data_IF_020319119172
#
_entry.id   IF_020319119172
#
_cell.length_a   1.000
_cell.length_b   1.000
_cell.length_c   1.000
_cell.angle_alpha   90.00
_cell.angle_beta   90.00
_cell.angle_gamma   90.00
#
_symmetry.space_group_name_H-M   'P 1'
#
loop_
_entity.id
_entity.type
_entity.pdbx_description
1 polymer ?
#
# COMPACT_ATOMS: atom_id res chain seq x y z
N UNK A 1 -11.47 4.23 28.82
CA UNK A 1 -10.97 5.02 27.92
C UNK A 1 -11.15 6.68 27.71
N UNK A 2 -10.67 7.37 27.95
CA UNK A 2 -10.80 8.87 27.67
C UNK A 2 -10.80 9.01 26.25
N UNK A 3 -11.54 10.12 25.02
CA UNK A 3 -11.13 10.22 24.21
C UNK A 3 -9.87 10.91 24.04
N UNK A 4 -8.98 11.82 24.43
CA UNK A 4 -7.65 12.13 24.61
C UNK A 4 -6.68 10.73 24.41
N UNK A 5 -6.99 9.69 25.38
CA UNK A 5 -6.10 8.87 25.40
C UNK A 5 -6.16 7.74 24.31
N UNK A 6 -7.35 7.87 23.95
CA UNK A 6 -7.71 6.89 22.58
C UNK A 6 -7.11 8.20 21.23
N UNK A 7 -7.43 9.11 21.26
CA UNK A 7 -6.22 9.75 20.06
C UNK A 7 -4.86 9.06 20.19
N UNK A 8 -4.37 9.78 21.39
CA UNK A 8 -2.79 9.73 21.88
C UNK A 8 -2.54 8.04 20.86
N UNK A 9 -2.98 6.82 21.62
CA UNK A 9 -2.92 5.95 21.20
C UNK A 9 -2.84 5.63 19.68
N UNK A 10 -4.08 5.87 19.35
CA UNK A 10 -3.87 5.61 17.43
C UNK A 10 -2.70 6.56 16.81
N UNK A 11 -1.89 7.83 17.51
CA UNK A 11 -1.12 8.37 16.94
C UNK A 11 0.14 7.76 17.21
N UNK A 12 0.07 7.16 18.28
CA UNK A 12 1.73 6.02 18.57
C UNK A 12 1.73 5.17 18.02
N UNK A 13 0.72 4.09 17.73
CA UNK A 13 0.57 2.99 16.86
C UNK A 13 0.33 2.60 15.61
N UNK A 14 -0.42 3.79 14.66
CA UNK A 14 -1.03 4.03 13.39
C UNK A 14 0.11 3.66 12.55
N UNK A 15 1.34 4.47 12.40
CA UNK A 15 2.00 4.05 12.23
C UNK A 15 3.29 2.80 11.48
N UNK A 16 3.12 2.77 13.11
CA UNK A 16 3.93 1.31 13.36
C UNK A 16 2.87 -0.29 12.23
N UNK A 17 1.57 0.04 13.24
CA UNK A 17 0.69 -0.54 12.20
C UNK A 17 0.51 -0.75 10.71
N UNK A 18 0.92 0.41 10.16
CA UNK A 18 0.71 0.28 8.75
C UNK A 18 2.20 -0.14 8.02
N UNK A 19 2.79 -0.02 8.76
CA UNK A 19 4.44 -0.55 8.21
C UNK A 19 4.38 -2.32 8.71
N UNK A 20 3.81 -2.36 9.32
CA UNK A 20 3.44 -3.83 9.73
C UNK A 20 2.91 -4.51 8.30
N UNK A 21 1.29 -4.13 8.28
CA UNK A 21 0.81 -3.85 6.95
C UNK A 21 1.03 -4.42 5.60
N UNK A 22 2.30 -3.70 6.31
CA UNK A 22 2.20 -2.87 4.35
C UNK A 22 2.82 -3.83 3.47
N UNK A 23 3.70 -5.03 3.97
CA UNK A 23 3.53 -6.40 2.87
C UNK A 23 2.66 -6.86 2.81
N UNK A 24 1.33 -6.77 3.58
CA UNK A 24 0.24 -7.22 3.11
C UNK A 24 -0.88 -6.62 2.30
N UNK A 25 -0.67 -7.12 0.73
CA UNK A 25 -1.28 -6.65 -0.22
C UNK A 25 -2.72 -7.06 -0.40
N UNK A 26 -3.57 -6.17 0.32
CA UNK A 26 -4.61 -6.49 0.28
C UNK A 26 -5.68 -5.97 -0.98
N UNK A 27 -5.92 -7.04 -1.89
CA UNK A 27 -6.04 -6.40 -3.30
C UNK A 27 -7.63 -7.11 -3.94
N UNK A 28 -8.45 -6.06 -3.99
CA UNK A 28 -9.91 -6.14 -4.23
C UNK A 28 -9.93 -5.81 -5.66
N UNK A 29 -10.44 -7.23 -7.22
CA UNK A 29 -9.87 -7.16 -8.44
C UNK A 29 -11.66 -6.45 -8.75
N UNK A 30 -11.30 -5.29 -9.18
CA UNK A 30 -12.91 -5.35 -9.78
C UNK A 30 -13.23 -5.45 -11.35
N UNK A 31 -12.04 -5.12 -11.73
CA UNK A 31 -12.17 -5.32 -13.44
C UNK A 31 -10.97 -5.99 -13.90
N UNK A 32 -11.11 -7.40 -14.19
CA UNK A 32 -10.15 -8.22 -15.45
C UNK A 32 -10.22 -7.93 -16.57
N UNK A 33 -9.25 -7.59 -16.80
CA UNK A 33 -8.89 -7.78 -18.15
C UNK A 33 -8.24 -8.68 -19.03
N UNK A 34 -8.71 -8.85 -20.07
CA UNK A 34 -7.93 -10.42 -20.91
C UNK A 34 -7.02 -9.80 -22.27
N UNK A 35 -6.25 -10.10 -22.69
CA UNK A 35 -6.05 -9.91 -23.64
C UNK A 35 -5.23 -11.66 -24.67
N UNK A 36 -6.24 -11.62 -25.57
CA UNK A 36 -5.96 -12.96 -26.29
C UNK A 36 -6.28 -13.91 -25.28
N UNK A 37 -7.29 -13.99 -24.96
CA UNK A 37 -7.89 -15.14 -23.66
C UNK A 37 -6.41 -15.15 -22.11
N UNK A 38 -5.70 -14.10 -21.82
CA UNK A 38 -4.89 -14.51 -21.24
C UNK A 38 -5.00 -13.38 -20.05
N UNK A 39 -4.92 -13.15 -18.71
CA UNK A 39 -5.09 -11.91 -17.94
C UNK A 39 -4.51 -10.83 -18.36
N UNK A 40 -5.08 -9.87 -18.28
CA UNK A 40 -3.51 -8.80 -18.41
C UNK A 40 -3.38 -7.78 -17.23
N UNK A 41 -2.43 -8.30 -16.13
CA UNK A 41 -2.18 -8.34 -14.71
C UNK A 41 -2.59 -6.31 -14.78
N UNK A 42 -1.50 -5.55 -15.74
CA UNK A 42 -1.51 -3.93 -15.72
C UNK A 42 -2.70 -3.26 -16.46
N UNK A 43 -3.80 -3.76 -17.01
CA UNK A 43 -4.82 -3.39 -17.76
C UNK A 43 -5.74 -4.22 -16.84
N UNK A 44 -6.00 -4.38 -15.62
CA UNK A 44 -6.49 -5.19 -14.23
C UNK A 44 -7.08 -4.06 -13.92
N UNK A 45 -8.24 -3.32 -13.53
CA UNK A 45 -8.69 -2.13 -12.17
C UNK A 45 -8.80 -3.13 -10.76
N UNK A 46 -8.11 -3.02 -9.75
CA UNK A 46 -7.59 -3.00 -8.54
C UNK A 46 -7.86 -2.08 -7.84
N UNK A 47 -8.69 -2.28 -6.69
CA UNK A 47 -8.62 -1.41 -5.38
C UNK A 47 -7.45 -2.12 -4.23
N UNK A 48 -6.87 -1.13 -3.86
CA UNK A 48 -5.01 -1.66 -3.25
C UNK A 48 -5.68 -1.41 -1.73
N UNK A 49 -5.93 -2.01 -0.13
CA UNK A 49 -6.37 -1.49 1.06
C UNK A 49 -5.15 -0.97 1.21
N UNK A 50 -3.65 -1.17 1.09
CA UNK A 50 -2.81 -0.47 2.14
C UNK A 50 -2.97 1.25 1.66
N UNK A 51 -3.31 1.08 -0.37
CA UNK A 51 -3.53 3.31 -0.29
C UNK A 51 -4.03 3.48 0.89
N UNK A 52 -5.31 2.93 0.73
CA UNK A 52 -6.35 3.46 1.48
C UNK A 52 -5.84 3.67 3.18
N UNK A 53 -4.98 2.45 3.60
CA UNK A 53 -5.40 2.07 5.06
C UNK A 53 -3.75 3.24 5.47
N UNK A 54 -3.14 4.02 4.05
CA UNK A 54 -1.81 5.36 4.06
C UNK A 54 -2.78 6.52 4.15
N UNK A 55 -3.90 6.40 3.44
CA UNK A 55 -4.95 8.02 2.99
C UNK A 55 -5.43 8.06 4.66
N UNK A 56 -5.98 6.49 5.35
CA UNK A 56 -6.21 6.90 6.57
C UNK A 56 -5.32 7.09 7.84
N UNK A 57 -4.19 6.64 8.04
CA UNK A 57 -3.31 6.96 8.92
C UNK A 57 -2.64 8.70 8.34
N UNK A 58 -2.74 8.97 7.17
CA UNK A 58 -2.55 10.54 7.16
C UNK A 58 -3.66 10.94 7.54
N UNK A 59 -4.90 11.00 7.41
CA UNK A 59 -5.61 11.87 8.10
C UNK A 59 -5.74 12.03 9.54
N UNK A 60 -5.11 11.09 10.31
CA UNK A 60 -5.14 10.89 11.79
C UNK A 60 -3.96 11.69 12.09
N UNK A 61 -2.68 11.81 10.91
CA UNK A 61 -1.88 12.61 11.31
C UNK A 61 -1.78 14.22 10.34
N UNK A 62 -3.05 14.40 9.93
CA UNK A 62 -3.20 15.27 8.68
C UNK A 62 -2.87 16.89 9.12
N UNK A 63 -2.20 17.53 10.26
CA UNK A 63 -1.76 18.50 10.72
C UNK A 63 -0.50 18.31 10.46
N UNK A 64 0.29 17.15 10.73
CA UNK A 64 1.83 16.99 10.25
C UNK A 64 1.98 16.81 8.61
N UNK A 65 0.68 16.31 7.99
CA UNK A 65 1.15 16.07 6.78
C UNK A 65 1.03 17.13 5.61
N UNK A 66 -0.11 18.36 6.64
CA UNK A 66 -0.24 19.49 5.76
C UNK A 66 1.21 20.35 5.95
N UNK A 67 1.67 20.11 7.45
CA UNK A 67 2.81 21.34 7.50
C UNK A 67 3.68 20.96 6.72
N UNK A 68 4.13 19.37 6.72
CA UNK A 68 5.19 19.12 5.57
C UNK A 68 4.91 19.86 4.17
N UNK A 69 3.62 19.30 3.41
CA UNK A 69 3.40 19.58 2.13
C UNK A 69 3.43 21.53 2.28
N UNK A 70 3.11 21.75 3.18
CA UNK A 70 3.28 23.73 3.06
C UNK A 70 5.01 24.36 2.78
N UNK A 71 5.95 23.52 3.24
CA UNK A 71 7.37 23.79 2.98
C UNK A 71 7.63 23.42 1.61
N UNK A 72 6.82 22.58 1.15
CA UNK A 72 7.50 22.29 -0.59
C UNK A 72 5.89 22.21 -1.45
N UNK A 73 5.35 23.10 -1.12
CA UNK A 73 4.00 23.57 -1.71
C UNK A 73 3.56 23.50 -3.16
N UNK A 74 4.78 24.60 -3.55
CA UNK A 74 4.97 24.42 -5.23
C UNK A 74 5.16 23.47 -6.13
N UNK A 75 6.44 22.48 -5.86
CA UNK A 75 6.37 21.23 -5.98
C UNK A 75 5.49 20.16 -5.40
N UNK A 76 4.78 19.87 -4.74
CA UNK A 76 3.81 19.40 -4.13
C UNK A 76 2.22 19.65 -5.36
N UNK A 77 2.17 21.22 -5.70
CA UNK A 77 1.06 21.39 -6.62
C UNK A 77 1.61 21.23 -7.92
N UNK A 78 2.78 21.81 -8.18
CA UNK A 78 3.12 21.25 -9.41
C UNK A 78 3.04 19.72 -9.96
N UNK A 79 3.45 18.70 -9.15
CA UNK A 79 3.65 17.11 -9.01
C UNK A 79 2.00 17.13 -9.45
N UNK A 80 0.56 17.31 -8.36
CA UNK A 80 -0.37 16.91 -8.41
C UNK A 80 -0.88 17.37 -9.94
N UNK A 81 -0.55 18.68 -10.04
CA UNK A 81 -0.76 19.00 -11.56
C UNK A 81 -0.78 18.37 -12.60
N UNK A 82 0.88 17.71 -12.59
CA UNK A 82 1.25 17.47 -13.70
C UNK A 82 0.15 15.77 -13.85
N UNK A 83 -0.09 14.89 -12.17
CA UNK A 83 -0.45 13.97 -12.20
C UNK A 83 -1.83 14.12 -12.82
N UNK A 84 -2.65 15.18 -12.84
CA UNK A 84 -4.08 15.31 -12.98
C UNK A 84 -4.01 15.58 -14.80
N UNK A 85 -3.49 16.19 -15.20
CA UNK A 85 -2.91 16.40 -16.71
C UNK A 85 -2.85 14.85 -17.23
N UNK A 86 -1.92 14.09 -16.93
CA UNK A 86 -1.47 12.83 -17.01
C UNK A 86 -2.89 12.37 -17.15
N UNK A 87 -3.93 11.68 -15.62
CA UNK A 87 -5.33 11.11 -16.09
C UNK A 87 -6.13 12.14 -16.83
N UNK A 88 -6.01 12.95 -17.18
CA UNK A 88 -6.98 13.51 -18.11
C UNK A 88 -6.45 13.05 -19.59
N UNK A 89 -5.26 12.97 -20.09
CA UNK A 89 -4.97 12.75 -21.09
C UNK A 89 -4.83 11.06 -21.69
N UNK A 90 -4.65 10.56 -20.77
CA UNK A 90 -4.53 8.91 -20.75
C UNK A 90 -5.73 8.55 -21.48
N UNK A 91 -5.64 7.50 -22.26
CA UNK A 91 -6.33 6.92 -23.30
C UNK A 91 -7.36 6.07 -22.03
N UNK A 92 -7.08 5.24 -20.86
CA UNK A 92 -8.18 4.72 -20.15
C UNK A 92 -7.53 5.63 -18.45
N UNK A 93 -8.53 6.35 -18.89
CA UNK A 93 -8.23 7.29 -17.35
C UNK A 93 -8.73 6.91 -16.12
N UNK A 94 -9.36 5.93 -15.87
CA UNK A 94 -9.65 4.68 -14.71
C UNK A 94 -8.18 4.25 -14.25
N UNK A 95 -7.53 3.38 -15.13
CA UNK A 95 -6.48 2.54 -15.30
C UNK A 95 -5.09 3.87 -14.71
N UNK A 96 -5.17 5.49 -15.41
CA UNK A 96 -4.37 6.20 -15.01
C UNK A 96 -4.74 6.95 -13.80
N UNK A 97 -5.90 6.87 -13.31
CA UNK A 97 -6.65 7.56 -11.68
C UNK A 97 -5.64 6.59 -10.79
N UNK A 98 -5.82 4.71 -10.85
CA UNK A 98 -5.26 3.84 -9.74
C UNK A 98 -4.18 3.76 -10.19
N UNK A 99 -3.66 4.22 -11.07
CA UNK A 99 -1.93 4.03 -10.52
C UNK A 99 -1.60 5.85 -9.83
N UNK A 100 -2.01 6.89 -10.31
CA UNK A 100 -1.79 8.26 -9.96
C UNK A 100 -2.00 8.32 -8.14
N UNK A 101 -3.04 7.46 -7.92
CA UNK A 101 -3.25 6.96 -6.33
C UNK A 101 -2.75 6.16 -6.10
N UNK A 102 -1.84 4.99 -6.61
CA UNK A 102 -0.78 4.76 -5.94
C UNK A 102 0.79 5.62 -5.45
N UNK A 103 0.92 6.55 -6.89
CA UNK A 103 1.90 7.45 -6.54
C UNK A 103 1.81 8.18 -5.31
N UNK A 104 0.59 8.75 -5.31
CA UNK A 104 0.13 9.42 -3.99
C UNK A 104 0.28 9.24 -2.48
N UNK A 105 -0.46 7.96 -2.41
CA UNK A 105 -0.16 7.16 -1.72
C UNK A 105 1.62 6.60 -1.18
N UNK A 106 2.31 6.28 -2.23
CA UNK A 106 3.67 6.79 -1.89
C UNK A 106 4.38 7.49 -1.43
N UNK A 107 3.99 8.90 -1.84
CA UNK A 107 4.08 10.38 -1.18
C UNK A 107 3.80 9.86 -0.03
N UNK A 108 2.35 9.74 0.30
CA UNK A 108 2.14 10.22 1.74
C UNK A 108 2.75 9.18 2.84
N UNK A 109 3.17 7.96 2.48
CA UNK A 109 3.74 7.13 3.07
C UNK A 109 4.82 7.79 3.50
N UNK A 110 5.60 8.35 2.96
CA UNK A 110 6.90 8.96 2.64
C UNK A 110 7.03 9.73 4.00
N UNK A 111 5.86 10.94 3.34
CA UNK A 111 5.89 11.74 4.29
C UNK A 111 5.48 11.67 5.97
N UNK A 112 4.65 10.96 6.11
CA UNK A 112 4.73 9.92 7.10
C UNK A 112 5.74 9.80 8.09
N UNK A 113 6.69 8.48 7.33
CA UNK A 113 7.63 8.28 7.90
C UNK A 113 8.75 9.75 8.35
N UNK A 114 8.86 10.74 7.51
CA UNK A 114 9.71 11.63 7.94
C UNK A 114 9.69 12.07 9.09
N UNK A 115 8.23 12.60 8.93
CA UNK A 115 7.24 13.25 9.88
C UNK A 115 7.57 12.73 11.67
N UNK A 116 7.66 10.96 11.36
CA UNK A 116 7.71 10.37 12.35
C UNK A 116 9.18 10.61 13.35
N UNK A 117 9.96 10.70 12.13
CA UNK A 117 11.24 10.40 12.11
C UNK A 117 11.76 11.86 13.08
N UNK A 118 11.70 13.23 12.47
CA UNK A 118 11.81 14.45 12.79
C UNK A 118 11.49 14.71 14.39
N UNK A 119 10.32 13.74 15.27
CA UNK A 119 9.89 13.82 16.22
C UNK A 119 10.21 13.03 17.27
N UNK A 120 11.41 12.13 16.84
CA UNK A 120 12.26 11.42 17.70
C UNK A 120 11.36 10.43 18.30
N UNK A 121 10.23 9.96 17.74
CA UNK A 121 9.33 8.62 18.71
C UNK A 121 9.64 7.59 17.60
N UNK A 122 10.13 6.69 19.41
CA UNK A 122 10.36 5.55 19.20
C UNK A 122 10.97 5.02 17.68
N UNK A 123 11.50 5.31 17.05
CA UNK A 123 12.43 4.81 15.78
C UNK A 123 12.35 3.29 15.39
N UNK A 124 12.64 2.51 16.98
CA UNK A 124 12.73 0.90 17.31
C UNK A 124 11.14 0.22 17.03
N UNK A 125 10.04 1.33 17.09
CA UNK A 125 8.67 1.01 16.63
C UNK A 125 8.71 0.53 15.52
N UNK A 126 8.80 0.86 14.96
CA UNK A 126 8.78 1.21 13.12
C UNK A 126 9.36 0.27 12.74
N UNK A 127 10.75 -0.31 12.78
CA UNK A 127 12.02 -0.85 13.28
C UNK A 127 11.53 -2.59 13.14
N UNK A 128 10.74 -2.39 14.28
CA UNK A 128 10.48 -3.43 14.99
C UNK A 128 9.15 -4.43 14.13
N UNK A 129 8.28 -3.34 13.84
CA UNK A 129 6.99 -3.88 12.97
C UNK A 129 7.68 -4.43 11.61
N UNK A 130 8.33 -3.57 11.10
CA UNK A 130 9.07 -3.82 9.52
C UNK A 130 9.73 -5.69 9.85
N UNK A 131 10.56 -5.34 10.46
CA UNK A 131 11.70 -6.43 11.23
C UNK A 131 10.98 -7.99 11.18
N UNK A 132 9.53 -7.85 11.80
CA UNK A 132 8.64 -9.15 12.39
C UNK A 132 7.27 -9.04 11.04
N UNK A 133 7.33 -8.00 10.01
CA UNK A 133 6.32 -8.30 9.46
C UNK A 133 7.10 -8.90 8.35
N UNK A 134 8.55 -8.60 8.07
CA UNK A 134 9.50 -8.80 6.86
C UNK A 134 10.06 -10.62 7.26
N UNK A 135 9.82 -11.10 8.85
CA UNK A 135 10.42 -12.16 8.68
C UNK A 135 9.13 -13.10 8.53
N UNK A 136 8.09 -12.63 9.14
CA UNK A 136 6.60 -13.60 8.51
C UNK A 136 6.63 -13.81 7.08
N UNK A 137 6.73 -12.70 6.01
CA UNK A 137 6.70 -13.13 4.61
C UNK A 137 7.82 -13.95 4.46
N UNK A 138 9.15 -14.09 4.77
CA UNK A 138 10.03 -14.87 4.39
C UNK A 138 9.87 -15.86 4.96
N UNK A 139 8.77 -16.28 6.43
CA UNK A 139 8.39 -17.66 6.42
C UNK A 139 7.35 -18.02 5.57
N UNK A 140 6.56 -17.64 5.13
CA UNK A 140 5.60 -17.53 4.25
C UNK A 140 6.05 -18.33 3.06
N UNK A 141 7.11 -17.60 2.65
CA UNK A 141 7.70 -17.80 0.92
C UNK A 141 8.09 -19.14 1.10
N UNK A 142 9.39 -19.19 2.56
CA UNK A 142 9.56 -20.63 2.61
C UNK A 142 9.06 -21.74 2.48
N UNK A 143 7.53 -21.85 3.27
CA UNK A 143 7.12 -22.35 3.17
C UNK A 143 5.83 -22.56 1.44
N UNK A 144 5.59 -21.56 0.60
CA UNK A 144 4.95 -21.68 -0.14
C UNK A 144 6.37 -22.33 -1.04
N UNK A 145 7.69 -22.07 -1.22
CA UNK A 145 8.90 -23.16 -2.06
C UNK A 145 8.61 -23.98 -1.82
N UNK A 146 8.98 -24.58 -0.75
CA UNK A 146 8.58 -26.27 0.00
C UNK A 146 7.06 -27.07 -1.02
N UNK A 147 6.14 -26.25 0.06
CA UNK A 147 4.90 -26.76 -0.86
C UNK A 147 4.66 -27.09 -2.28
N UNK A 148 5.40 -25.85 -2.80
CA UNK A 148 5.13 -25.80 -4.17
C UNK A 148 3.59 -24.99 -4.19
N UNK A 149 2.65 -25.33 -3.07
CA UNK A 149 1.39 -24.97 -3.16
C UNK A 149 1.22 -23.45 -2.58
N UNK A 150 -0.15 -22.68 -3.43
CA UNK A 150 -0.03 -21.21 -2.55
C UNK A 150 -2.05 -21.28 -2.47
N UNK A 151 -2.43 -20.80 -1.03
CA UNK A 151 -3.31 -21.37 -1.22
C UNK A 151 -4.02 -19.82 -1.79
N UNK A 152 -5.60 -20.21 -2.11
CA UNK A 152 -6.20 -18.76 -2.65
C UNK A 152 -6.78 -18.07 -1.74
N UNK A 153 -6.45 -16.70 -1.29
CA UNK A 153 -6.98 -16.16 -0.12
C UNK A 153 -8.23 -14.56 -1.11
N UNK A 154 -8.93 -14.60 -0.71
CA UNK A 154 -9.18 -13.30 -1.36
C UNK A 154 -8.93 -12.26 -0.06
N UNK A 155 -8.83 -12.33 0.67
CA UNK A 155 -8.06 -11.41 1.71
C UNK A 155 -6.55 -11.28 1.54
N UNK A 156 -5.68 -11.48 0.99
CA UNK A 156 -4.62 -11.37 0.65
C UNK A 156 -4.44 -10.86 -0.83
N UNK A 157 -5.47 -11.16 -1.58
CA UNK A 157 -5.66 -10.79 -3.10
C UNK A 157 -4.46 -11.87 -3.95
N UNK A 158 -4.82 -12.78 -3.30
CA UNK A 158 -3.91 -14.69 -3.59
C UNK A 158 -4.48 -15.53 -4.33
N UNK A 159 -4.06 -16.15 -5.66
CA UNK A 159 -4.70 -16.74 -5.93
C UNK A 159 -3.92 -17.99 -5.88
N UNK A 160 -5.11 -19.07 -6.04
CA UNK A 160 -4.65 -20.26 -5.67
C UNK A 160 -3.81 -21.13 -6.84
N UNK A 161 -2.40 -21.88 -6.66
CA UNK A 161 -1.58 -22.31 -7.10
C UNK A 161 -1.49 -23.37 -6.71
N UNK A 162 -1.82 -24.73 -7.96
CA UNK A 162 -1.87 -25.90 -7.65
C UNK A 162 -0.77 -26.91 -8.75
N UNK A 163 0.04 -27.39 -8.40
CA UNK A 163 1.19 -28.11 -9.10
C UNK A 163 0.58 -28.85 -10.18
N UNK A 164 -0.80 -29.69 -10.03
CA UNK A 164 -1.49 -30.46 -11.18
C UNK A 164 -2.19 -29.52 -11.85
N UNK A 165 -1.99 -28.10 -12.09
CA UNK A 165 -2.65 -27.47 -13.24
C UNK A 165 -2.02 -26.95 -14.20
N UNK A 166 -1.76 -27.30 -15.39
CA UNK A 166 -0.61 -26.78 -16.17
C UNK A 166 -0.91 -25.54 -15.96
N UNK A 167 0.43 -25.12 -16.48
CA UNK A 167 0.39 -23.47 -17.19
C UNK A 167 -0.13 -22.28 -16.30
N UNK A 168 0.55 -22.45 -14.87
CA UNK A 168 0.25 -21.80 -13.30
C UNK A 168 1.70 -21.74 -12.90
N UNK A 169 2.77 -20.59 -13.09
CA UNK A 169 3.74 -20.58 -12.67
C UNK A 169 3.95 -20.37 -11.28
N UNK A 170 4.34 -21.23 -10.51
CA UNK A 170 4.56 -21.21 -9.08
C UNK A 170 6.25 -20.95 -9.49
N UNK A 171 6.25 -19.43 -9.24
CA UNK A 171 7.69 -18.96 -8.54
C UNK A 171 7.42 -17.94 -7.19
#
# INVERSE_FOLDING_TARGET
MSLRTLADWLRSWSIPALVFLLPWQIVWVVRVQEVHGYVWDLATIRLYGVPLLICGVALVHWRLVVAAFRKAWVASFGALGLLLVWVVVASDAILALQQASQIVAGVLLFVLLLVRAHRGASEHKVLWAFLITMCVQAVLALIQFGVQEVWGSALLGVAAHTPGVLGVPVV
#
